data_IF_615106861152
#
_entry.id   IF_615106861152
#
_cell.length_a   1.000
_cell.length_b   1.000
_cell.length_c   1.000
_cell.angle_alpha   90.00
_cell.angle_beta   90.00
_cell.angle_gamma   90.00
#
_symmetry.space_group_name_H-M   'P 1'
#
loop_
_entity.id
_entity.type
_entity.pdbx_description
1 polymer ?
#
# COMPACT_ATOMS: atom_id res chain seq x y z
N UNK A 1 1.54 10.97 -1.25
CA UNK A 1 1.92 9.97 -0.98
C UNK A 1 2.96 10.13 -2.63
N UNK A 2 2.94 10.68 -3.43
CA UNK A 2 4.03 10.58 -4.29
C UNK A 2 4.98 12.02 -4.06
N UNK A 3 5.83 12.50 -3.28
CA UNK A 3 6.76 13.69 -3.47
C UNK A 3 6.78 13.94 -5.09
N UNK A 4 7.08 13.06 -6.02
CA UNK A 4 7.28 14.30 -7.62
C UNK A 4 5.78 14.76 -8.26
N UNK A 5 6.21 15.57 -8.93
CA UNK A 5 5.31 16.62 -9.47
C UNK A 5 4.46 15.85 -10.82
N UNK A 6 5.27 14.77 -11.20
CA UNK A 6 4.37 14.07 -12.25
C UNK A 6 5.25 12.42 -11.99
N UNK A 7 4.78 11.49 -12.96
CA UNK A 7 5.16 10.15 -13.17
C UNK A 7 4.98 9.86 -14.19
N UNK A 8 6.00 9.36 -15.26
CA UNK A 8 5.64 8.83 -16.02
C UNK A 8 4.75 7.83 -16.74
N UNK A 9 3.84 7.58 -18.02
CA UNK A 9 2.91 6.91 -18.00
C UNK A 9 3.47 5.51 -18.26
N UNK A 10 4.93 5.10 -19.02
CA UNK A 10 5.18 3.97 -19.24
C UNK A 10 5.26 2.88 -19.04
N UNK A 11 5.88 2.59 -17.40
CA UNK A 11 6.08 1.83 -16.08
C UNK A 11 4.46 1.06 -15.86
N UNK A 12 3.58 1.87 -16.16
CA UNK A 12 1.69 1.63 -15.63
C UNK A 12 0.90 1.15 -16.75
N UNK A 13 1.43 1.46 -17.43
CA UNK A 13 0.68 1.08 -18.90
C UNK A 13 1.00 -0.82 -19.40
N UNK A 14 0.63 -1.41 -18.70
CA UNK A 14 0.62 -2.99 -19.23
C UNK A 14 -0.60 -3.60 -20.36
N UNK A 15 -1.78 -2.50 -20.03
CA UNK A 15 -2.53 -2.59 -21.50
C UNK A 15 -2.17 -2.18 -22.99
N UNK A 16 -3.12 -2.92 -23.99
CA UNK A 16 -2.68 -2.45 -25.25
C UNK A 16 -3.57 -1.50 -25.85
N UNK A 17 -4.24 -0.96 -24.79
CA UNK A 17 -5.46 0.24 -25.17
C UNK A 17 -4.60 1.32 -24.04
N UNK A 18 -4.18 2.39 -24.85
CA UNK A 18 -4.51 3.22 -23.91
C UNK A 18 -5.62 4.46 -23.08
N UNK A 19 -6.70 4.43 -24.37
CA UNK A 19 -7.71 4.81 -23.65
C UNK A 19 -8.71 4.05 -22.44
N UNK A 20 -8.82 2.65 -22.49
CA UNK A 20 -9.05 2.28 -21.55
C UNK A 20 -8.52 2.19 -20.09
N UNK A 21 -7.00 2.73 -20.07
CA UNK A 21 -6.54 2.65 -18.94
C UNK A 21 -6.53 3.63 -18.37
N UNK A 22 -7.31 4.84 -19.16
CA UNK A 22 -7.42 6.36 -18.81
C UNK A 22 -8.69 6.22 -18.42
N UNK A 23 -9.87 5.90 -19.01
CA UNK A 23 -11.39 5.58 -18.82
C UNK A 23 -11.17 4.99 -17.12
N UNK A 24 -10.38 3.83 -16.82
CA UNK A 24 -9.99 3.27 -15.86
C UNK A 24 -9.99 4.27 -14.35
N UNK A 25 -8.81 5.13 -14.82
CA UNK A 25 -8.06 6.18 -13.86
C UNK A 25 -9.37 7.17 -13.72
N UNK A 26 -10.52 7.61 -14.44
CA UNK A 26 -11.28 8.15 -14.64
C UNK A 26 -12.40 7.84 -13.50
N UNK A 27 -12.70 6.53 -13.88
CA UNK A 27 -13.82 5.84 -13.02
C UNK A 27 -12.97 5.52 -11.60
N UNK A 28 -11.64 5.69 -11.20
CA UNK A 28 -11.46 5.19 -10.53
C UNK A 28 -11.21 6.90 -9.25
N UNK A 29 -10.64 7.28 -9.72
CA UNK A 29 -10.87 8.70 -9.36
C UNK A 29 -12.37 9.49 -8.88
N UNK A 30 -13.51 9.36 -9.55
CA UNK A 30 -14.69 9.37 -9.28
C UNK A 30 -15.44 8.67 -7.77
N UNK A 31 -15.17 7.47 -8.07
CA UNK A 31 -15.84 6.76 -6.79
C UNK A 31 -14.39 6.77 -5.59
N UNK A 32 -13.27 6.85 -5.62
CA UNK A 32 -12.46 6.78 -4.82
C UNK A 32 -11.41 8.18 -3.96
N UNK A 33 -12.03 9.20 -4.92
CA UNK A 33 -11.81 10.78 -4.20
C UNK A 33 -11.70 10.99 -2.73
N UNK A 34 -12.84 10.59 -2.63
CA UNK A 34 -13.44 11.04 -1.42
C UNK A 34 -12.75 10.25 -0.16
N UNK A 35 -12.82 8.52 -0.38
CA UNK A 35 -11.92 7.83 0.75
C UNK A 35 -10.60 7.89 0.42
N UNK A 36 -9.72 8.68 -1.27
CA UNK A 36 -8.38 9.13 -1.16
C UNK A 36 -8.28 10.28 0.15
N UNK A 37 -8.84 11.27 0.17
CA UNK A 37 -8.84 12.16 0.75
C UNK A 37 -9.11 11.98 2.42
N UNK A 38 -9.92 11.57 2.57
CA UNK A 38 -10.53 10.94 4.16
C UNK A 38 -9.19 10.19 4.67
N UNK A 39 -8.55 9.39 3.95
CA UNK A 39 -7.41 8.41 4.62
C UNK A 39 -6.30 9.55 5.16
N UNK A 40 -6.00 10.65 4.71
CA UNK A 40 -4.98 11.60 4.81
C UNK A 40 -5.52 12.35 5.80
N UNK A 41 -7.22 12.84 6.12
CA UNK A 41 -7.36 13.82 6.64
C UNK A 41 -7.85 13.33 8.33
N UNK A 42 -8.37 11.56 7.71
CA UNK A 42 -9.10 11.37 9.43
C UNK A 42 -7.90 10.20 10.11
N UNK A 43 -7.30 9.84 10.81
CA UNK A 43 -6.06 9.45 11.55
C UNK A 43 -6.95 7.74 12.18
N UNK A 44 -8.06 7.82 12.10
CA UNK A 44 -9.20 6.70 12.90
C UNK A 44 -9.18 6.15 12.13
N UNK A 45 -9.85 6.75 10.48
CA UNK A 45 -10.19 5.57 9.15
C UNK A 45 -8.78 5.08 8.75
N UNK A 46 -7.73 6.24 8.88
CA UNK A 46 -6.24 5.62 8.15
C UNK A 46 -5.90 3.95 9.09
N UNK A 47 -6.41 4.19 10.70
CA UNK A 47 -5.90 2.76 11.36
C UNK A 47 -6.84 1.97 11.06
N UNK A 48 -8.28 2.24 11.01
CA UNK A 48 -8.82 1.09 10.41
C UNK A 48 -8.40 0.15 9.23
N UNK A 49 -8.24 1.04 7.79
CA UNK A 49 -7.93 0.58 6.69
C UNK A 49 -6.70 -0.29 7.26
N UNK A 50 -5.20 -0.08 8.13
CA UNK A 50 -4.31 -0.55 7.90
C UNK A 50 -5.16 -1.84 8.69
N UNK A 51 -5.29 -1.98 10.07
CA UNK A 51 -5.88 -3.33 10.58
C UNK A 51 -6.32 -3.62 10.06
N UNK A 52 -7.63 -3.23 9.00
CA UNK A 52 -8.36 -4.42 7.81
C UNK A 52 -6.89 -4.77 7.16
N UNK A 53 -6.11 -4.07 6.43
CA UNK A 53 -5.01 -4.81 5.58
C UNK A 53 -4.28 -6.05 6.52
N UNK A 54 -3.65 -5.71 7.92
CA UNK A 54 -3.09 -6.67 8.37
C UNK A 54 -3.21 -7.68 8.76
N UNK A 55 -5.22 -8.16 8.51
CA UNK A 55 -6.18 -9.17 8.69
C UNK A 55 -5.92 -9.78 6.96
N UNK A 56 -5.41 -9.56 6.26
CA UNK A 56 -5.57 -9.65 4.87
C UNK A 56 -4.41 -10.71 4.70
N UNK A 57 -3.43 -10.50 5.45
CA UNK A 57 -2.03 -11.50 5.67
C UNK A 57 -2.25 -12.79 6.78
N UNK A 58 -3.72 -12.97 7.07
CA UNK A 58 -3.74 -13.84 8.64
C UNK A 58 -3.78 -15.17 8.04
N UNK A 59 -3.19 -15.95 6.47
CA UNK A 59 -3.34 -17.10 6.39
C UNK A 59 -1.86 -17.63 7.33
N UNK A 60 -1.90 -18.58 8.79
CA UNK A 60 -1.31 -19.11 9.19
C UNK A 60 -0.23 -18.08 9.99
N UNK A 61 -0.60 -17.71 11.12
CA UNK A 61 -0.34 -17.80 12.73
C UNK A 61 -0.39 -16.83 13.53
N UNK A 62 -0.87 -17.19 14.73
CA UNK A 62 -1.88 -16.37 15.82
C UNK A 62 -0.35 -16.00 17.05
N UNK A 63 -0.31 -15.14 17.08
CA UNK A 63 1.01 -14.25 17.93
C UNK A 63 2.20 -13.94 17.20
N UNK A 64 2.74 -12.72 17.05
CA UNK A 64 3.72 -11.96 17.77
C UNK A 64 3.62 -10.53 17.52
N UNK A 65 3.24 -9.73 18.57
CA UNK A 65 3.56 -8.08 18.53
C UNK A 65 4.97 -8.04 18.62
N UNK A 66 5.98 -8.58 18.47
CA UNK A 66 7.68 -8.43 18.27
C UNK A 66 7.89 -8.01 16.98
N UNK A 67 7.38 -8.29 15.98
CA UNK A 67 7.61 -8.35 14.50
C UNK A 67 7.12 -6.66 13.96
N UNK A 68 6.35 -6.18 15.09
CA UNK A 68 5.98 -4.51 14.23
C UNK A 68 7.18 -3.87 14.60
N UNK A 69 6.94 -3.90 16.17
CA UNK A 69 8.27 -2.81 16.85
C UNK A 69 9.81 -2.89 16.13
N UNK A 70 9.87 -4.08 15.68
CA UNK A 70 11.57 -3.98 14.89
C UNK A 70 11.38 -2.49 13.74
N UNK A 71 10.27 -2.89 12.78
CA UNK A 71 10.04 -2.04 11.44
C UNK A 71 10.34 -0.68 11.38
N UNK A 72 9.83 -0.16 12.49
CA UNK A 72 9.69 1.11 13.12
C UNK A 72 11.61 1.84 13.60
N UNK A 73 12.50 0.66 13.94
CA UNK A 73 13.67 1.62 14.86
C UNK A 73 14.75 0.99 13.78
N UNK A 74 14.85 0.75 12.33
CA UNK A 74 15.75 1.08 11.72
C UNK A 74 16.89 0.16 11.94
N UNK A 75 17.18 -0.92 12.27
CA UNK A 75 18.56 -1.42 11.90
C UNK A 75 18.82 -3.04 11.57
N UNK A 76 18.26 -3.39 10.48
CA UNK A 76 18.53 -5.15 10.79
C UNK A 76 19.77 -5.43 9.57
N UNK A 77 20.53 -5.98 9.72
CA UNK A 77 21.67 -6.64 8.88
C UNK A 77 21.00 -7.66 8.32
N UNK A 78 21.56 -8.39 6.95
CA UNK A 78 21.17 -9.21 6.37
C UNK A 78 21.17 -10.35 7.15
N UNK A 79 19.88 -11.64 6.97
CA UNK A 79 20.34 -12.85 7.23
C UNK A 79 21.41 -13.76 6.97
N UNK A 80 22.44 -14.37 7.92
CA UNK A 80 23.24 -15.18 7.51
C UNK A 80 23.22 -16.63 7.44
N UNK A 81 23.73 -17.67 6.21
CA UNK A 81 23.31 -18.70 5.20
C UNK A 81 22.65 -19.83 6.36
N UNK A 82 22.54 -19.94 7.64
CA UNK A 82 22.44 -21.28 8.45
C UNK A 82 21.61 -21.43 8.28
N UNK A 83 19.90 -20.89 8.26
CA UNK A 83 18.44 -21.05 8.30
C UNK A 83 18.33 -21.73 6.98
N UNK A 84 18.99 -22.09 5.80
CA UNK A 84 18.31 -22.97 4.74
C UNK A 84 18.36 -24.60 4.81
#
# INVERSE_FOLDING_TARGET
MGNEISYPLKPFLVESSREAFWERALGLIDRMSGPMLRINADPHYFTEVFQDLKNEGGGKTPCSPRYWTQWRERRCPPPTPSER
#
